data_IF_276563942511
#
_entry.id   IF_276563942511
#
_cell.length_a   1.000
_cell.length_b   1.000
_cell.length_c   1.000
_cell.angle_alpha   90.00
_cell.angle_beta   90.00
_cell.angle_gamma   90.00
#
_symmetry.space_group_name_H-M   'P 1'
#
loop_
_entity.id
_entity.type
_entity.pdbx_description
1 polymer ?
#
# COMPACT_ATOMS: atom_id res chain seq x y z
N UNK A 1 -13.15 1.45 3.15
CA UNK A 1 -11.71 2.03 3.24
C UNK A 1 -11.28 1.40 4.04
N UNK A 2 -10.04 0.95 4.34
CA UNK A 2 -9.04 -0.10 4.82
C UNK A 2 -9.35 1.20 6.36
N UNK A 3 -9.67 0.55 7.82
CA UNK A 3 -9.56 1.66 8.63
C UNK A 3 -8.44 2.46 9.09
N UNK A 4 -8.56 3.29 9.67
CA UNK A 4 -7.24 4.12 10.13
C UNK A 4 -6.51 3.20 11.19
N UNK A 5 -7.19 2.58 12.01
CA UNK A 5 -6.12 1.09 12.70
C UNK A 5 -5.19 0.43 11.57
N UNK A 6 -6.00 -0.19 10.22
CA UNK A 6 -5.38 -1.20 9.57
C UNK A 6 -3.88 0.04 9.17
N UNK A 7 -4.09 1.13 8.84
CA UNK A 7 -2.61 2.38 8.17
C UNK A 7 -2.00 2.41 9.29
N UNK A 8 -2.40 2.46 10.80
CA UNK A 8 -1.73 2.88 11.81
C UNK A 8 -0.40 1.50 12.02
N UNK A 9 -1.22 0.07 11.37
CA UNK A 9 -0.56 -1.01 11.87
C UNK A 9 0.53 -1.54 10.73
N UNK A 10 0.28 -0.82 9.14
CA UNK A 10 1.03 -0.24 7.94
C UNK A 10 2.67 0.55 8.51
N UNK A 11 1.89 1.49 9.00
CA UNK A 11 2.52 2.79 9.93
C UNK A 11 3.80 2.38 10.70
N UNK A 12 3.35 1.66 11.77
CA UNK A 12 4.48 0.86 13.06
C UNK A 12 5.07 -0.31 12.41
N UNK A 13 4.82 -1.04 11.42
CA UNK A 13 5.90 -1.78 10.55
C UNK A 13 7.02 -1.46 10.13
N UNK A 14 6.34 0.19 9.45
CA UNK A 14 7.38 0.96 8.25
C UNK A 14 7.91 1.98 9.62
N UNK A 15 7.87 2.05 10.34
CA UNK A 15 8.67 2.42 12.03
C UNK A 15 9.26 1.39 12.38
N UNK A 16 9.57 0.33 12.88
CA UNK A 16 10.03 -0.30 13.41
C UNK A 16 11.30 -0.78 12.42
N UNK A 17 10.63 -0.74 10.94
CA UNK A 17 11.81 -1.51 9.70
C UNK A 17 12.66 -0.35 9.28
N UNK A 18 12.43 1.12 9.22
CA UNK A 18 12.73 2.14 8.99
C UNK A 18 13.02 3.16 9.92
N UNK A 19 13.08 3.08 10.99
CA UNK A 19 13.74 3.93 12.10
C UNK A 19 15.24 3.87 12.81
N UNK A 20 15.20 2.24 12.69
CA UNK A 20 16.34 2.05 13.71
C UNK A 20 17.05 2.62 14.29
N UNK A 21 17.82 3.05 15.12
CA UNK A 21 18.55 3.89 16.28
C UNK A 21 17.44 4.77 16.61
N UNK A 22 17.00 5.57 15.78
CA UNK A 22 15.93 6.73 15.87
C UNK A 22 14.47 6.36 16.18
N UNK A 23 14.24 5.47 16.81
CA UNK A 23 12.70 4.73 17.64
C UNK A 23 12.99 4.87 18.55
N UNK A 24 11.61 6.02 18.73
CA UNK A 24 11.01 6.20 20.02
C UNK A 24 9.92 6.51 20.00
N UNK A 25 9.32 6.57 21.04
CA UNK A 25 7.66 7.56 21.32
C UNK A 25 7.72 8.76 20.64
N UNK A 26 8.57 9.85 20.75
CA UNK A 26 8.14 10.96 19.47
C UNK A 26 8.11 10.95 18.27
N UNK A 27 9.42 9.75 17.53
CA UNK A 27 9.10 9.60 16.07
C UNK A 27 8.09 9.39 15.85
N UNK A 28 7.48 8.04 16.35
CA UNK A 28 6.33 7.12 16.14
C UNK A 28 4.69 8.51 16.48
N UNK A 29 5.10 9.38 17.24
CA UNK A 29 3.97 10.01 17.56
C UNK A 29 3.89 11.38 16.53
N UNK A 30 5.08 11.78 15.46
CA UNK A 30 5.09 12.69 14.33
C UNK A 30 4.42 11.45 13.27
N UNK A 31 4.92 10.01 13.06
CA UNK A 31 4.29 9.32 11.95
C UNK A 31 2.80 9.28 12.11
N UNK A 32 2.10 8.73 13.09
CA UNK A 32 0.77 8.91 13.85
C UNK A 32 0.00 10.12 13.29
N UNK A 33 0.95 11.30 13.20
CA UNK A 33 0.40 12.29 12.85
C UNK A 33 -0.24 12.69 11.34
N UNK A 34 1.42 12.45 10.71
CA UNK A 34 1.42 12.36 9.18
C UNK A 34 0.72 11.67 8.67
N UNK A 35 0.55 10.08 8.77
CA UNK A 35 -0.25 9.12 8.85
C UNK A 35 -2.07 9.38 9.20
N UNK A 36 -2.06 10.52 9.67
CA UNK A 36 -3.93 11.16 10.29
C UNK A 36 -4.45 12.49 9.18
N UNK A 37 -3.22 13.03 9.61
CA UNK A 37 -3.35 14.47 9.12
C UNK A 37 -4.13 14.85 7.84
N UNK A 38 -3.66 13.75 6.68
CA UNK A 38 -3.93 13.73 5.18
C UNK A 38 -5.78 13.88 5.44
N UNK A 39 -6.30 13.18 6.39
CA UNK A 39 -7.65 12.35 6.30
C UNK A 39 -8.17 13.85 6.59
N UNK A 40 -8.13 14.35 6.78
CA UNK A 40 -8.84 15.88 6.96
C UNK A 40 -9.62 16.64 5.71
N UNK A 41 -8.92 16.04 4.80
CA UNK A 41 -9.59 16.33 3.29
C UNK A 41 -11.10 16.23 3.34
N UNK A 42 -11.21 14.73 4.48
CA UNK A 42 -12.89 14.78 3.62
C UNK A 42 -13.94 16.06 4.61
N UNK A 43 -13.31 16.80 5.18
CA UNK A 43 -13.96 18.04 5.77
C UNK A 43 -14.03 19.12 4.19
N UNK A 44 -13.80 18.99 3.40
CA UNK A 44 -13.31 19.92 2.24
C UNK A 44 -14.64 19.35 1.15
N UNK A 45 -15.27 18.34 1.63
CA UNK A 45 -16.48 17.82 1.19
C UNK A 45 -17.60 18.42 0.78
N UNK A 46 -17.82 19.30 1.48
CA UNK A 46 -18.84 20.65 1.18
C UNK A 46 -18.50 21.35 0.21
N UNK A 47 -17.18 21.36 -0.07
CA UNK A 47 -16.96 22.48 -1.10
C UNK A 47 -15.90 21.99 -2.73
N UNK A 48 -15.65 20.71 -2.15
CA UNK A 48 -15.46 19.88 -3.13
C UNK A 48 -15.75 18.30 -3.14
N UNK A 49 -16.89 18.03 -3.98
CA UNK A 49 -16.90 16.33 -4.15
C UNK A 49 -15.82 15.79 -4.66
N UNK A 50 -15.59 14.63 -3.58
CA UNK A 50 -14.68 13.71 -4.01
C UNK A 50 -13.25 14.70 -3.28
N UNK A 51 -13.02 15.43 -2.73
CA UNK A 51 -11.72 16.00 -1.94
C UNK A 51 -11.33 14.54 -1.26
N UNK A 52 -12.08 14.22 -0.55
CA UNK A 52 -11.64 12.34 0.55
C UNK A 52 -11.20 11.60 -0.87
N UNK A 53 -9.48 11.28 -0.69
CA UNK A 53 -8.85 10.68 -1.74
C UNK A 53 -8.61 11.46 -2.93
N UNK A 54 -8.52 12.53 -3.01
CA UNK A 54 -7.69 13.37 -3.80
C UNK A 54 -7.09 14.04 -3.24
N UNK A 55 -7.03 15.12 -2.23
CA UNK A 55 -6.28 16.15 -1.47
C UNK A 55 -5.32 15.59 -1.07
N UNK A 56 -5.72 14.96 0.04
CA UNK A 56 -4.53 14.27 0.94
C UNK A 56 -4.27 12.64 0.20
N UNK A 57 -4.50 12.28 -0.21
CA UNK A 57 -4.15 11.10 -0.86
C UNK A 57 -4.16 10.82 -2.12
N UNK A 58 -3.00 11.29 -2.38
CA UNK A 58 -1.96 11.56 -3.71
C UNK A 58 -0.72 11.14 -3.86
N UNK A 59 0.26 10.90 -4.38
CA UNK A 59 1.32 10.71 -4.43
C UNK A 59 2.35 11.79 -5.07
N UNK A 60 1.41 13.13 -5.66
CA UNK A 60 2.70 14.82 -6.20
C UNK A 60 2.73 15.36 -4.28
N UNK A 61 1.85 15.39 -3.81
CA UNK A 61 3.03 16.07 -2.52
C UNK A 61 3.82 15.33 -1.70
N UNK A 62 3.84 13.96 -1.69
CA UNK A 62 4.89 13.51 -1.02
C UNK A 62 5.90 13.26 -2.28
N UNK A 63 6.10 12.89 -3.38
CA UNK A 63 7.10 13.01 -4.12
C UNK A 63 7.71 14.91 -4.19
N UNK A 64 6.96 15.64 -4.37
CA UNK A 64 7.07 16.87 -4.06
C UNK A 64 8.23 17.22 -2.68
N UNK A 65 7.73 16.91 -1.72
CA UNK A 65 8.05 16.96 -0.20
C UNK A 65 9.57 16.08 -0.47
N UNK A 66 9.65 14.81 -1.00
CA UNK A 66 11.06 14.28 -1.17
C UNK A 66 11.84 14.58 -1.76
N UNK A 67 11.65 15.53 -3.17
CA UNK A 67 12.21 15.89 -3.64
C UNK A 67 12.97 17.47 -3.28
N UNK A 68 12.29 18.34 -2.19
CA UNK A 68 12.56 19.07 -1.56
C UNK A 68 13.66 18.89 -0.48
N UNK A 69 12.74 17.82 -0.06
CA UNK A 69 14.27 17.57 1.17
C UNK A 69 15.20 16.83 1.06
N UNK A 70 15.25 15.92 -0.24
CA UNK A 70 16.69 15.59 -0.75
C UNK A 70 16.96 16.26 -1.86
N UNK A 71 16.81 17.72 -2.14
CA UNK A 71 17.37 19.19 -2.73
C UNK A 71 18.29 19.75 -1.46
N UNK A 72 17.28 19.78 -0.81
CA UNK A 72 18.29 20.66 0.66
C UNK A 72 19.40 19.88 1.32
N UNK A 73 18.89 18.66 1.36
CA UNK A 73 19.89 17.96 2.43
C UNK A 73 21.18 16.96 1.44
N UNK A 74 20.89 17.35 0.24
CA UNK A 74 22.42 16.24 -0.46
C UNK A 74 22.88 16.86 -1.80
N UNK A 75 21.95 17.93 -2.49
CA UNK A 75 22.76 18.74 -3.65
C UNK A 75 23.02 20.53 -3.59
N UNK A 76 22.29 20.58 -2.14
CA UNK A 76 22.57 22.39 -2.04
C UNK A 76 23.74 22.07 -1.13
N UNK A 77 24.72 22.90 -1.19
CA UNK A 77 26.19 23.47 -0.52
C UNK A 77 25.62 23.53 0.96
N UNK A 78 24.68 24.23 0.76
CA UNK A 78 24.15 24.78 2.41
C UNK A 78 22.65 24.20 2.50
N UNK A 79 22.19 23.02 3.41
CA UNK A 79 21.28 22.90 3.62
C UNK A 79 20.27 23.45 4.64
N UNK A 80 19.07 23.81 4.66
CA UNK A 80 18.74 24.77 5.54
C UNK A 80 17.72 23.85 6.92
N UNK A 81 17.58 22.64 6.33
CA UNK A 81 17.33 21.60 7.34
C UNK A 81 18.41 21.32 8.34
N UNK A 82 19.81 21.24 7.80
CA UNK A 82 20.90 20.30 8.44
C UNK A 82 20.93 21.36 9.69
N UNK A 83 21.11 22.82 9.07
CA UNK A 83 21.27 24.10 10.11
C UNK A 83 20.41 23.89 11.52
N UNK A 84 19.04 23.68 11.13
CA UNK A 84 17.85 23.44 12.14
C UNK A 84 18.25 22.15 12.93
N UNK A 85 17.57 21.04 12.27
CA UNK A 85 17.16 19.73 12.37
C UNK A 85 18.82 18.77 12.55
N UNK A 86 18.56 17.98 13.88
CA UNK A 86 19.26 16.90 13.49
C UNK A 86 19.20 16.37 12.81
N UNK A 87 20.41 15.37 12.44
CA UNK A 87 20.30 14.37 11.68
C UNK A 87 19.37 12.98 12.11
N UNK A 88 19.01 13.18 13.13
CA UNK A 88 17.50 12.28 13.38
C UNK A 88 16.14 12.93 12.86
N UNK A 89 16.12 14.03 12.71
CA UNK A 89 14.74 14.43 12.51
C UNK A 89 14.52 14.30 11.09
N UNK A 90 15.76 14.63 10.33
CA UNK A 90 15.84 14.53 8.69
C UNK A 90 15.45 13.14 8.42
N UNK A 91 16.29 12.03 9.48
CA UNK A 91 15.45 10.23 9.00
C UNK A 91 14.53 10.25 9.41
N UNK A 92 13.75 10.83 10.74
CA UNK A 92 12.74 10.83 11.03
C UNK A 92 11.27 11.23 9.85
N UNK A 93 12.11 12.29 8.96
CA UNK A 93 11.33 13.23 7.83
C UNK A 93 10.90 12.08 6.61
N UNK A 94 12.44 11.30 6.43
CA UNK A 94 12.48 10.53 5.52
C UNK A 94 11.35 9.47 5.65
N UNK A 95 10.94 8.63 6.75
CA UNK A 95 10.82 7.84 7.51
C UNK A 95 8.72 8.39 7.17
N UNK A 96 8.71 9.55 7.56
CA UNK A 96 7.39 9.85 7.36
C UNK A 96 6.66 9.99 6.01
N UNK A 97 7.69 10.51 5.03
CA UNK A 97 7.44 10.56 3.68
C UNK A 97 6.69 9.03 3.14
N UNK A 98 7.97 8.09 3.25
CA UNK A 98 8.10 6.18 3.67
C UNK A 98 6.35 6.09 4.16
N UNK A 99 5.61 6.40 5.23
CA UNK A 99 4.57 6.35 6.22
C UNK A 99 3.74 6.90 5.10
N UNK A 100 3.30 8.14 4.74
CA UNK A 100 2.53 8.40 4.00
C UNK A 100 2.99 8.24 2.65
N UNK A 101 3.51 8.17 1.91
CA UNK A 101 3.12 7.32 0.84
C UNK A 101 2.84 5.78 0.76
N UNK A 102 3.15 4.96 1.61
CA UNK A 102 2.96 3.61 1.64
C UNK A 102 2.02 3.59 2.42
N UNK A 103 1.82 3.70 3.77
CA UNK A 103 1.29 3.62 4.65
C UNK A 103 -0.58 4.24 4.77
N UNK A 104 -0.47 5.57 4.47
CA UNK A 104 -1.71 5.96 3.83
C UNK A 104 -2.17 6.11 2.79
N UNK A 105 -1.42 6.70 1.20
CA UNK A 105 -2.12 6.50 -0.17
C UNK A 105 -1.89 5.22 -0.53
N UNK A 106 -0.72 3.85 -0.45
CA UNK A 106 -0.76 3.37 -1.04
C UNK A 106 -1.79 2.17 -0.85
N UNK A 107 -2.33 1.95 0.41
CA UNK A 107 -3.32 1.21 1.31
C UNK A 107 -4.74 1.83 0.51
N UNK A 108 -5.10 2.82 0.46
CA UNK A 108 -6.46 2.99 -0.48
C UNK A 108 -5.87 2.94 -1.99
N UNK A 109 -5.13 2.86 -2.45
CA UNK A 109 -4.64 2.60 -4.08
C UNK A 109 -4.83 1.52 -4.43
N UNK A 110 -4.93 0.45 -3.31
CA UNK A 110 -4.56 -0.82 -3.80
C UNK A 110 -5.81 -1.54 -3.45
N UNK A 111 -7.08 -0.65 -2.81
CA UNK A 111 -8.14 -1.37 -2.42
C UNK A 111 -9.48 -0.31 -2.71
N UNK A 112 -10.74 -1.28 -2.95
CA UNK A 112 -11.48 -0.63 -3.23
C UNK A 112 -11.94 0.25 -4.68
N UNK A 113 -12.12 1.63 -4.26
CA UNK A 113 -12.03 2.68 -5.19
C UNK A 113 -10.57 3.66 -5.80
N UNK A 114 -9.75 2.87 -5.08
CA UNK A 114 -8.26 3.58 -5.17
C UNK A 114 -8.29 5.39 -4.94
N UNK A 115 -7.36 6.23 -5.04
CA UNK A 115 -6.99 7.03 -5.24
C UNK A 115 -6.87 8.11 -6.21
N UNK A 116 -6.89 9.81 -6.41
CA UNK A 116 -6.35 10.24 -7.56
C UNK A 116 -5.11 11.05 -7.13
N UNK A 117 -4.22 8.94 -7.79
CA UNK A 117 -3.06 9.50 -7.39
C UNK A 117 -2.23 10.81 -7.78
N UNK A 118 -2.76 11.29 -9.23
CA UNK A 118 -1.28 12.19 -9.44
C UNK A 118 -2.09 13.96 -9.66
N UNK A 119 -3.25 13.80 -8.44
CA UNK A 119 -3.53 15.47 -8.38
C UNK A 119 -2.58 16.23 -7.46
N UNK A 120 -2.43 17.36 -7.66
CA UNK A 120 -3.19 18.54 -9.03
C UNK A 120 -2.99 18.06 -10.28
N UNK A 121 -1.70 17.39 -10.74
CA UNK A 121 -1.43 17.33 -12.10
C UNK A 121 -2.41 16.66 -12.91
N UNK A 122 -3.07 16.02 -12.56
CA UNK A 122 -3.96 14.99 -13.25
C UNK A 122 -4.81 14.47 -12.23
N UNK A 123 -6.38 15.08 -12.65
CA UNK A 123 -7.55 14.77 -12.00
C UNK A 123 -8.32 13.53 -12.65
N UNK A 124 -7.42 12.43 -11.79
CA UNK A 124 -8.18 11.11 -12.23
C UNK A 124 -7.89 10.27 -11.06
N UNK A 125 -9.27 9.23 -11.01
CA UNK A 125 -8.85 8.08 -9.79
C UNK A 125 -8.13 7.15 -10.46
N UNK A 126 -7.22 6.46 -10.13
CA UNK A 126 -6.24 5.04 -10.47
C UNK A 126 -6.48 3.70 -8.59
N UNK A 127 -6.98 2.66 -9.25
CA UNK A 127 -7.13 1.43 -8.52
C UNK A 127 -6.08 0.90 -8.91
N UNK A 128 -5.08 0.05 -8.00
CA UNK A 128 -4.55 -1.72 -8.41
C UNK A 128 -5.35 -2.53 -8.10
N UNK A 129 -6.25 -2.94 -8.70
CA UNK A 129 -6.99 -4.30 -9.22
C UNK A 129 -6.79 -4.86 -9.67
N UNK A 130 -7.11 -6.51 -9.47
CA UNK A 130 -6.60 -8.10 -10.27
C UNK A 130 -6.14 -9.43 -9.14
N UNK A 131 -5.18 -10.26 -9.55
CA UNK A 131 -4.68 -11.08 -9.14
C UNK A 131 -3.44 -12.08 -9.59
N UNK A 132 -3.01 -12.80 -9.02
CA UNK A 132 -1.77 -13.47 -9.67
C UNK A 132 -2.20 -14.87 -8.85
N UNK A 133 -2.23 -15.75 -9.90
CA UNK A 133 -2.51 -17.20 -9.31
C UNK A 133 -1.51 -18.04 -9.75
N UNK A 134 -0.86 -19.31 -9.40
CA UNK A 134 -0.42 -20.40 -10.42
C UNK A 134 -1.84 -21.55 -10.71
N UNK A 135 -1.94 -21.56 -11.75
CA UNK A 135 -3.04 -22.21 -12.17
C UNK A 135 -2.11 -23.57 -12.89
N UNK A 136 -2.47 -25.06 -12.55
CA UNK A 136 -2.50 -26.49 -13.43
C UNK A 136 -2.80 -26.49 -14.89
N UNK A 137 -3.61 -25.59 -15.40
CA UNK A 137 -3.79 -25.54 -16.52
C UNK A 137 -3.25 -24.37 -17.35
N UNK A 138 -3.51 -23.19 -16.31
CA UNK A 138 -2.68 -22.21 -17.46
C UNK A 138 -1.58 -21.73 -17.21
N UNK A 139 -0.95 -22.00 -15.70
CA UNK A 139 0.24 -21.65 -15.50
C UNK A 139 0.44 -20.43 -14.63
N UNK A 140 1.42 -19.78 -14.38
CA UNK A 140 1.17 -18.21 -13.62
C UNK A 140 0.20 -17.30 -14.55
N UNK A 141 -0.67 -16.70 -13.89
CA UNK A 141 -2.02 -15.86 -14.42
C UNK A 141 -1.88 -14.76 -13.66
N UNK A 142 -1.74 -13.57 -13.89
CA UNK A 142 -1.70 -12.24 -13.27
C UNK A 142 -2.65 -11.32 -13.85
N UNK A 143 -3.30 -10.74 -13.44
CA UNK A 143 -4.07 -9.75 -13.78
C UNK A 143 -3.85 -8.01 -13.44
N UNK A 144 -3.27 -8.09 -12.77
CA UNK A 144 -3.02 -6.84 -12.09
C UNK A 144 -2.75 -5.22 -13.49
N UNK A 145 -2.52 -5.95 -14.63
CA UNK A 145 -1.85 -4.94 -15.46
C UNK A 145 -3.12 -5.63 -16.86
N UNK A 146 -4.22 -4.99 -16.45
CA UNK A 146 -5.30 -5.63 -17.73
C UNK A 146 -5.76 -4.35 -19.01
N UNK A 147 -5.30 -4.40 -19.70
CA UNK A 147 -5.86 -3.30 -20.84
C UNK A 147 -7.01 -3.80 -21.44
N UNK A 148 -8.08 -3.75 -21.13
CA UNK A 148 -9.28 -4.36 -22.16
C UNK A 148 -10.05 -2.97 -22.14
N UNK A 149 -10.64 -2.65 -23.57
CA UNK A 149 -11.82 -2.50 -23.63
C UNK A 149 -13.10 -3.62 -24.02
N UNK A 150 -14.14 -3.84 -23.62
CA UNK A 150 -15.25 -4.40 -23.10
C UNK A 150 -16.59 -4.12 -24.21
N UNK A 151 -16.46 -4.64 -25.44
CA UNK A 151 -17.23 -4.41 -26.36
C UNK A 151 -18.88 -4.89 -25.29
N UNK A 152 -19.17 -6.29 -25.04
CA UNK A 152 -20.09 -6.96 -24.86
C UNK A 152 -20.59 -8.00 -23.74
N UNK A 153 -20.20 -7.84 -22.56
CA UNK A 153 -20.75 -8.70 -21.35
C UNK A 153 -20.05 -8.66 -19.70
N UNK A 154 -19.89 -7.24 -19.68
CA UNK A 154 -20.09 -6.53 -18.39
C UNK A 154 -20.53 -6.94 -17.04
N UNK A 155 -19.47 -8.10 -16.45
CA UNK A 155 -19.68 -8.92 -15.21
C UNK A 155 -18.43 -8.90 -14.86
N UNK A 156 -17.95 -8.53 -13.81
CA UNK A 156 -17.03 -8.68 -12.80
C UNK A 156 -17.26 -9.01 -10.91
N UNK A 157 -17.45 -10.27 -10.78
CA UNK A 157 -17.86 -10.55 -9.54
C UNK A 157 -17.28 -10.95 -8.45
N UNK A 158 -16.94 -9.85 -7.34
CA UNK A 158 -16.33 -10.16 -6.31
C UNK A 158 -17.39 -10.26 -5.23
N UNK A 159 -17.60 -11.52 -4.93
CA UNK A 159 -18.42 -11.86 -3.13
C UNK A 159 -17.93 -11.56 -2.29
N UNK A 160 -18.06 -10.15 -1.55
CA UNK A 160 -17.37 -9.90 -0.26
C UNK A 160 -18.59 -10.57 1.07
N UNK A 161 -18.28 -11.51 1.68
CA UNK A 161 -18.86 -11.66 2.80
C UNK A 161 -20.35 -12.51 3.10
N UNK A 162 -20.64 -13.33 2.52
CA UNK A 162 -22.06 -13.93 2.58
C UNK A 162 -21.22 -15.11 4.26
N UNK A 163 -22.34 -14.68 5.12
CA UNK A 163 -22.56 -15.62 6.66
C UNK A 163 -22.33 -17.01 6.01
N UNK A 164 -21.87 -18.30 6.15
CA UNK A 164 -22.49 -19.62 6.26
C UNK A 164 -21.98 -20.49 6.84
N UNK A 165 -22.86 -21.84 6.97
CA UNK A 165 -21.58 -22.37 8.21
C UNK A 165 -21.01 -23.46 6.66
N UNK A 166 -20.19 -24.16 7.97
CA UNK A 166 -18.95 -25.22 6.90
C UNK A 166 -20.19 -26.07 6.13
N UNK A 167 -21.57 -26.17 6.22
CA UNK A 167 -22.09 -27.05 5.42
C UNK A 167 -22.72 -26.67 4.09
N UNK A 168 -22.90 -25.08 4.04
CA UNK A 168 -23.41 -23.89 3.44
C UNK A 168 -22.69 -23.34 2.46
N UNK A 169 -21.28 -23.29 2.87
CA UNK A 169 -20.08 -22.71 2.03
C UNK A 169 -18.57 -23.47 2.11
N UNK A 170 -18.67 -24.14 0.39
CA UNK A 170 -17.37 -24.68 0.27
C UNK A 170 -16.09 -23.36 -0.59
N UNK A 171 -15.35 -23.45 0.64
CA UNK A 171 -14.03 -22.41 0.54
C UNK A 171 -13.03 -23.17 -0.54
N UNK A 172 -13.34 -23.01 -1.77
CA UNK A 172 -12.05 -23.53 -2.55
C UNK A 172 -10.84 -23.49 -2.07
N UNK A 173 -9.81 -24.28 -2.30
CA UNK A 173 -8.46 -24.09 -2.60
C UNK A 173 -7.75 -25.68 -3.28
N UNK A 174 -6.49 -25.35 -3.35
CA UNK A 174 -5.72 -25.99 -4.20
C UNK A 174 -5.88 -27.37 -3.76
N UNK A 175 -6.48 -27.97 -2.76
CA UNK A 175 -6.57 -29.37 -1.88
C UNK A 175 -7.90 -29.53 -2.82
N UNK A 176 -8.83 -29.18 -2.28
CA UNK A 176 -10.46 -29.08 -2.94
C UNK A 176 -10.73 -27.82 -3.88
N UNK A 177 -10.77 -27.79 -5.07
CA UNK A 177 -10.61 -26.57 -5.98
C UNK A 177 -12.15 -26.81 -6.18
N UNK A 178 -12.91 -27.69 -6.10
CA UNK A 178 -14.12 -27.21 -5.95
C UNK A 178 -15.34 -28.28 -5.12
N UNK A 179 -16.68 -28.09 -4.85
CA UNK A 179 -17.39 -28.92 -4.09
C UNK A 179 -17.27 -29.68 -4.86
N UNK A 180 -17.24 -31.26 -3.73
CA UNK A 180 -17.11 -32.75 -3.75
C UNK A 180 -19.05 -32.86 -4.36
N UNK A 181 -19.76 -31.97 -3.96
CA UNK A 181 -21.71 -32.82 -4.93
C UNK A 181 -21.60 -31.86 -6.17
N UNK A 182 -20.88 -31.88 -7.03
CA UNK A 182 -20.72 -30.38 -8.28
C UNK A 182 -19.91 -31.48 -8.71
N UNK A 183 -20.77 -32.41 -9.66
CA UNK A 183 -20.56 -32.65 -10.77
C UNK A 183 -20.22 -32.20 -12.02
N UNK A 184 -18.65 -31.69 -12.48
CA UNK A 184 -18.72 -30.85 -13.94
C UNK A 184 -17.86 -32.15 -14.84
N UNK A 185 -18.36 -31.73 -16.29
CA UNK A 185 -17.41 -32.47 -17.19
C UNK A 185 -15.83 -31.83 -17.62
N UNK A 186 -15.58 -30.80 -17.11
CA UNK A 186 -14.61 -29.97 -17.62
C UNK A 186 -12.99 -30.58 -16.59
N UNK A 187 -11.67 -30.51 -16.83
CA UNK A 187 -11.17 -30.45 -16.38
C UNK A 187 -10.83 -29.95 -14.84
N UNK A 188 -10.34 -30.75 -13.96
CA UNK A 188 -9.91 -30.07 -12.56
C UNK A 188 -9.21 -29.10 -12.81
N UNK A 189 -8.71 -27.62 -12.82
CA UNK A 189 -8.09 -26.70 -12.78
C UNK A 189 -7.78 -26.28 -11.59
N UNK A 190 -6.27 -26.30 -10.54
CA UNK A 190 -5.72 -26.23 -9.49
C UNK A 190 -5.42 -24.76 -9.03
N UNK A 191 -6.03 -23.88 -8.45
CA UNK A 191 -5.37 -22.65 -8.53
C UNK A 191 -4.57 -22.54 -7.33
N UNK A 192 -3.38 -21.90 -7.18
CA UNK A 192 -2.46 -21.93 -6.06
C UNK A 192 -2.15 -19.76 -5.58
N UNK A 193 -2.91 -19.96 -4.99
CA UNK A 193 -3.30 -17.89 -4.80
C UNK A 193 -2.03 -17.66 -4.02
N UNK A 194 -1.59 -16.46 -4.94
CA UNK A 194 -0.45 -15.79 -4.60
C UNK A 194 -0.69 -14.46 -3.33
N UNK A 195 -1.44 -14.08 -4.66
CA UNK A 195 -2.15 -12.41 -3.99
C UNK A 195 -3.59 -12.45 -5.09
N UNK A 196 -4.69 -12.86 -3.98
CA UNK A 196 -6.13 -12.73 -4.26
C UNK A 196 -6.40 -11.22 -4.50
N UNK A 197 -5.68 -9.87 -4.64
CA UNK A 197 -6.13 -8.65 -4.25
C UNK A 197 -4.79 -7.68 -4.19
N UNK A 198 -5.10 -6.76 -4.94
CA UNK A 198 -3.99 -5.76 -5.16
C UNK A 198 -3.50 -5.41 -3.88
N UNK A 199 -4.06 -5.08 -2.62
CA UNK A 199 -3.85 -4.82 -1.01
C UNK A 199 -2.73 -6.22 -0.48
N UNK A 200 -2.91 -7.58 -1.39
CA UNK A 200 -2.03 -8.56 -1.12
C UNK A 200 -0.72 -8.74 -1.31
N UNK A 201 -0.59 -8.39 -2.90
CA UNK A 201 0.67 -8.40 -3.51
C UNK A 201 1.38 -7.16 -2.70
N UNK A 202 0.64 -5.83 -2.78
CA UNK A 202 1.41 -4.32 -1.96
C UNK A 202 1.70 -4.90 -0.51
N UNK A 203 1.19 -5.58 0.09
CA UNK A 203 2.03 -6.47 1.38
C UNK A 203 3.39 -6.86 1.03
N UNK A 204 2.96 -7.79 0.17
CA UNK A 204 4.50 -8.35 -0.01
C UNK A 204 5.20 -7.57 -0.45
N UNK A 205 5.42 -6.55 -1.50
CA UNK A 205 6.10 -5.63 -1.92
C UNK A 205 6.65 -4.20 -0.88
N UNK A 206 5.40 -4.24 -0.20
CA UNK A 206 6.34 -3.64 1.40
C UNK A 206 7.20 -4.29 2.06
N UNK A 207 6.73 -5.58 2.35
CA UNK A 207 7.93 -6.23 3.25
C UNK A 207 9.15 -6.52 2.91
N UNK A 208 9.14 -6.91 1.63
CA UNK A 208 10.21 -6.88 0.35
C UNK A 208 11.63 -5.45 0.42
N UNK A 209 10.27 -4.21 0.33
CA UNK A 209 10.93 -2.77 0.50
C UNK A 209 11.78 -2.59 1.42
N UNK A 210 10.89 -2.96 3.20
CA UNK A 210 11.63 -2.99 4.06
C UNK A 210 12.91 -3.65 4.48
N UNK A 211 12.59 -4.68 3.91
CA UNK A 211 13.72 -5.30 3.90
C UNK A 211 15.17 -5.13 3.55
N UNK A 212 14.59 -4.34 2.14
CA UNK A 212 16.11 -4.12 1.45
C UNK A 212 16.09 -2.96 2.08
N UNK A 213 15.75 -2.00 2.20
CA UNK A 213 15.94 -0.47 2.81
C UNK A 213 16.65 -0.84 4.33
N UNK A 214 15.81 -1.56 4.90
CA UNK A 214 16.88 -1.88 6.01
C UNK A 214 18.50 -2.55 5.82
N UNK A 215 18.17 -3.11 4.88
CA UNK A 215 19.85 -3.67 4.59
C UNK A 215 20.86 -2.68 3.81
N UNK A 216 20.33 -1.65 3.01
CA UNK A 216 20.91 -0.26 2.68
C UNK A 216 21.63 0.33 3.61
N UNK A 217 20.85 0.78 5.13
CA UNK A 217 20.99 1.68 6.01
C UNK A 217 22.07 1.04 6.93
N UNK A 218 22.47 -0.35 6.90
CA UNK A 218 23.67 -0.77 7.44
C UNK A 218 23.58 -0.96 8.77
N UNK A 219 23.86 -2.05 9.07
CA UNK A 219 24.59 -2.75 10.74
C UNK A 219 25.27 -1.34 11.56
N UNK A 220 25.11 -0.20 12.18
CA UNK A 220 25.76 0.64 12.47
C UNK A 220 25.85 0.07 13.89
N UNK A 221 26.60 -1.56 14.04
CA UNK A 221 26.86 -1.94 15.48
C UNK A 221 28.58 -1.80 14.91
N UNK A 222 29.02 -1.63 16.52
CA UNK A 222 30.64 -1.13 16.16
C UNK A 222 31.75 -2.13 15.67
N UNK A 223 31.96 -2.38 15.42
CA UNK A 223 33.03 -3.32 15.65
C UNK A 223 34.22 -1.89 15.95
N UNK A 224 33.94 -2.65 17.61
CA UNK A 224 35.16 -1.80 18.58
C UNK A 224 34.96 -2.26 19.88
N UNK A 225 35.07 -3.66 20.16
CA UNK A 225 35.14 -4.64 21.37
C UNK A 225 36.40 -5.55 21.42
#
# INVERSE_FOLDING_TARGET
MPSTVVHAGFALLLAAGLLGAYYDRRALAVLLVVLVLPEADSFLGPIMPGAHRTVGHNFVFPAVAALALYVDTRVRERSWLRDRLSPRWIAVAWVALCVHAFAHVAIDWTHLDGVNAFWPLRDRFFQLDGKAVYSTADGFVQTFVDVRVDPESGSRTVDAGAGGTSESVHVNNPVQPRDPDVDVEEPVDRRFPIANSGWRLYLIGLGLFALVARRFQGDGVADDA
#
